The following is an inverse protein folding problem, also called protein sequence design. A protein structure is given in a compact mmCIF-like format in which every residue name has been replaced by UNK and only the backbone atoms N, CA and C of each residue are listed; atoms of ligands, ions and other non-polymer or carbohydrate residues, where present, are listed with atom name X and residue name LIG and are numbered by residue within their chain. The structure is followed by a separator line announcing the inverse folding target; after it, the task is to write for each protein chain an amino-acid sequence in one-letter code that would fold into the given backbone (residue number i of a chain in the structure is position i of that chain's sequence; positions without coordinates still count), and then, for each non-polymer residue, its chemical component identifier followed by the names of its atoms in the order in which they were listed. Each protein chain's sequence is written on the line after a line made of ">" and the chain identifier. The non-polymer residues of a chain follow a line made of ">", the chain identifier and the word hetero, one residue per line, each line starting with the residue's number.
data_IF_334079152503
#
_entry.id   IF_334079152503
#
_cell.length_a   1.000
_cell.length_b   1.000
_cell.length_c   1.000
_cell.angle_alpha   90.00
_cell.angle_beta   90.00
_cell.angle_gamma   90.00
#
_symmetry.space_group_name_H-M   'P 1'
#
loop_
_entity.id
_entity.type
_entity.pdbx_description
1 polymer ?
#
# COMPACT_ATOMS: atom_id res chain seq x y z
N UNK A 1 -35.89 11.94 51.04
CA UNK A 1 -36.02 11.61 49.65
C UNK A 1 -35.94 12.22 48.37
N UNK A 2 -34.85 13.52 48.45
CA UNK A 2 -34.17 14.49 47.63
C UNK A 2 -32.74 14.30 47.41
N UNK A 3 -31.73 13.34 48.10
CA UNK A 3 -30.42 13.23 48.26
C UNK A 3 -30.34 12.30 47.13
N UNK A 4 -31.04 11.23 47.37
CA UNK A 4 -30.91 10.44 46.65
C UNK A 4 -31.05 10.25 45.09
N UNK A 5 -31.78 11.09 44.60
CA UNK A 5 -32.31 11.49 43.37
C UNK A 5 -30.94 12.41 42.77
N UNK A 6 -30.44 13.32 43.53
CA UNK A 6 -29.72 13.96 43.47
C UNK A 6 -28.56 13.30 42.67
N UNK A 7 -27.85 12.02 43.87
CA UNK A 7 -26.57 11.04 43.47
C UNK A 7 -26.55 10.39 42.29
N UNK A 8 -28.30 10.28 42.03
CA UNK A 8 -28.63 9.13 40.53
C UNK A 8 -28.55 10.40 39.90
N UNK A 9 -28.74 11.10 39.50
CA UNK A 9 -28.96 12.67 38.35
C UNK A 9 -26.50 12.87 38.08
N UNK A 10 -25.98 12.70 39.45
CA UNK A 10 -24.97 13.06 39.44
C UNK A 10 -23.86 12.16 38.55
N UNK A 11 -24.45 10.98 38.73
CA UNK A 11 -24.03 9.40 38.09
C UNK A 11 -24.48 9.29 36.80
N UNK A 12 -25.71 9.74 36.70
CA UNK A 12 -26.07 9.67 34.95
C UNK A 12 -24.89 10.70 34.16
N UNK A 13 -24.79 12.06 34.76
CA UNK A 13 -24.05 12.92 34.13
C UNK A 13 -22.57 12.47 34.00
N UNK A 14 -21.91 11.87 34.87
CA UNK A 14 -20.69 11.05 34.66
C UNK A 14 -20.58 9.88 33.69
N UNK A 15 -21.28 8.93 33.62
CA UNK A 15 -21.51 7.86 32.39
C UNK A 15 -21.43 9.13 31.00
N UNK A 16 -22.24 10.04 31.05
CA UNK A 16 -22.76 10.46 29.35
C UNK A 16 -20.74 11.04 28.68
N UNK A 17 -19.80 11.94 29.99
CA UNK A 17 -18.98 12.52 29.87
C UNK A 17 -17.65 11.44 29.37
N UNK A 18 -17.84 10.37 29.29
CA UNK A 18 -16.90 9.19 29.29
C UNK A 18 -17.63 8.49 27.65
N UNK A 19 -18.19 8.57 26.96
CA UNK A 19 -18.62 7.97 26.21
C UNK A 19 -18.36 9.15 24.88
N UNK A 20 -17.76 10.86 24.93
CA UNK A 20 -17.49 11.95 24.36
C UNK A 20 -16.12 11.45 23.72
N UNK A 21 -15.35 10.81 24.22
CA UNK A 21 -14.07 10.90 24.10
C UNK A 21 -13.38 10.07 23.40
N UNK A 22 -14.22 8.30 22.58
CA UNK A 22 -13.59 8.12 21.95
C UNK A 22 -13.76 8.06 20.28
N UNK A 23 -14.07 8.93 19.93
CA UNK A 23 -14.27 8.98 18.52
C UNK A 23 -13.46 10.57 17.56
N UNK A 24 -11.84 10.46 18.09
CA UNK A 24 -11.11 10.80 17.84
C UNK A 24 -9.37 10.72 17.26
N UNK A 25 -10.18 9.63 15.83
CA UNK A 25 -8.80 9.58 15.04
C UNK A 25 -9.94 9.18 13.88
N UNK A 26 -10.58 9.78 13.49
CA UNK A 26 -10.88 10.32 12.08
C UNK A 26 -9.92 11.08 11.35
N UNK A 27 -8.80 10.82 10.79
CA UNK A 27 -7.88 11.97 9.99
C UNK A 27 -9.28 12.27 9.07
N UNK A 28 -9.32 13.60 9.30
CA UNK A 28 -10.95 14.43 8.61
C UNK A 28 -9.96 14.03 6.77
N UNK A 29 -10.47 13.50 6.59
CA UNK A 29 -10.07 13.62 5.04
C UNK A 29 -10.32 15.26 4.64
N UNK A 30 -9.24 15.82 4.95
CA UNK A 30 -9.36 17.48 4.18
C UNK A 30 -10.08 17.65 2.88
N UNK A 31 -11.04 17.95 2.77
CA UNK A 31 -11.08 18.64 1.61
C UNK A 31 -10.48 18.83 0.13
N UNK A 32 -10.75 17.96 -0.64
CA UNK A 32 -9.77 17.95 -1.90
C UNK A 32 -9.30 19.28 -2.15
N UNK A 33 -8.06 19.52 -2.28
CA UNK A 33 -7.17 20.90 -2.54
C UNK A 33 -6.88 20.86 -4.08
N UNK A 34 -6.96 21.99 -4.82
CA UNK A 34 -5.69 22.09 -5.92
C UNK A 34 -4.29 21.19 -6.09
N UNK A 35 -4.30 20.59 -4.96
CA UNK A 35 -3.01 20.24 -4.51
C UNK A 35 -2.48 19.34 -5.89
N UNK A 36 -1.38 19.29 -6.49
CA UNK A 36 -0.92 17.92 -7.19
C UNK A 36 0.34 17.54 -7.35
N UNK A 37 0.34 16.19 -7.40
CA UNK A 37 1.64 15.71 -8.13
C UNK A 37 1.98 15.18 -9.28
N UNK A 38 3.51 15.74 -9.77
CA UNK A 38 3.45 14.67 -11.24
C UNK A 38 5.10 13.99 -10.79
N UNK A 39 5.24 13.57 -11.65
CA UNK A 39 6.58 12.97 -12.13
C UNK A 39 6.84 11.68 -13.16
N UNK A 40 7.78 11.18 -12.71
CA UNK A 40 8.42 9.94 -13.49
C UNK A 40 8.82 8.99 -12.82
N UNK A 41 8.33 7.41 -13.11
CA UNK A 41 8.86 6.65 -12.76
C UNK A 41 10.30 5.99 -13.58
N UNK A 42 11.49 5.56 -12.93
CA UNK A 42 12.62 5.24 -13.86
C UNK A 42 13.61 3.76 -13.20
N UNK A 43 13.91 2.65 -14.04
CA UNK A 43 14.68 2.02 -13.76
C UNK A 43 15.79 2.35 -13.17
N UNK A 44 16.16 2.89 -11.86
CA UNK A 44 17.37 2.41 -11.25
C UNK A 44 18.65 2.16 -12.18
N UNK A 45 19.25 1.15 -12.61
CA UNK A 45 19.80 0.20 -13.42
C UNK A 45 19.93 0.99 -14.52
N UNK A 46 19.14 0.86 -15.93
CA UNK A 46 19.21 1.18 -16.45
C UNK A 46 18.80 2.63 -17.35
N UNK A 47 18.17 3.63 -16.11
CA UNK A 47 17.67 5.28 -16.64
C UNK A 47 16.11 4.54 -17.27
N UNK A 48 15.52 3.56 -17.89
CA UNK A 48 15.21 3.46 -18.63
C UNK A 48 13.81 3.88 -17.58
N UNK A 49 12.64 4.58 -18.37
CA UNK A 49 11.05 4.99 -18.02
C UNK A 49 10.48 3.90 -17.91
N UNK A 50 9.12 3.75 -16.78
CA UNK A 50 8.68 2.01 -16.52
C UNK A 50 7.27 2.89 -16.87
N UNK A 51 6.48 2.19 -17.68
CA UNK A 51 5.23 1.96 -17.77
C UNK A 51 4.57 1.17 -16.73
N UNK A 52 3.16 1.35 -17.04
CA UNK A 52 2.14 0.79 -15.48
C UNK A 52 2.25 0.53 -14.17
N UNK A 53 3.31 1.14 -13.97
CA UNK A 53 3.62 1.42 -12.58
C UNK A 53 2.68 1.82 -11.37
N UNK A 54 2.20 1.14 -10.45
CA UNK A 54 1.08 1.92 -9.50
C UNK A 54 1.86 3.20 -8.73
N UNK A 55 1.08 4.03 -7.91
CA UNK A 55 1.53 4.77 -7.19
C UNK A 55 -0.01 5.23 -6.28
N UNK A 56 0.28 5.43 -4.98
CA UNK A 56 -0.84 5.50 -4.30
C UNK A 56 -0.14 6.13 -3.26
N UNK A 57 -1.25 7.48 -2.76
CA UNK A 57 -1.41 7.49 -1.57
C UNK A 57 -1.81 7.17 -0.22
N UNK A 58 -0.75 6.93 0.37
CA UNK A 58 -0.89 5.80 1.94
C UNK A 58 -1.64 6.11 2.91
N UNK A 59 -3.30 5.80 2.91
CA UNK A 59 -4.03 5.62 3.93
C UNK A 59 -5.60 6.77 3.36
N UNK A 60 -5.54 6.88 1.71
CA UNK A 60 -6.52 7.13 1.16
C UNK A 60 -7.01 6.56 -0.26
N UNK A 61 -7.74 6.69 -1.03
CA UNK A 61 -7.98 5.97 -2.25
C UNK A 61 -7.57 6.48 -3.27
N UNK A 62 -6.64 7.41 -3.13
CA UNK A 62 -5.78 8.36 -4.38
C UNK A 62 -4.78 7.61 -4.57
N UNK A 63 -4.63 7.42 -6.26
CA UNK A 63 -3.38 6.55 -7.15
C UNK A 63 -3.71 6.81 -8.46
N UNK A 64 -2.58 6.66 -8.95
CA UNK A 64 -2.46 6.77 -10.61
C UNK A 64 -1.38 5.44 -11.08
N UNK A 65 -1.52 5.70 -12.46
CA UNK A 65 -0.57 4.40 -13.21
C UNK A 65 0.07 5.48 -14.09
N UNK A 66 1.51 4.73 -13.95
CA UNK A 66 2.44 5.46 -15.06
C UNK A 66 1.89 5.36 -16.81
N UNK A 67 1.74 6.46 -17.54
CA UNK A 67 1.73 5.85 -18.90
C UNK A 67 2.65 5.63 -19.71
N UNK A 68 2.69 5.00 -20.95
CA UNK A 68 3.40 4.63 -21.66
C UNK A 68 4.58 5.27 -21.78
N UNK A 69 5.12 6.46 -21.09
CA UNK A 69 6.35 7.24 -21.12
C UNK A 69 6.74 6.97 -19.57
N UNK A 70 6.22 6.67 -18.83
CA UNK A 70 6.54 6.74 -17.31
C UNK A 70 6.08 7.77 -16.72
N UNK A 71 4.88 8.84 -17.10
CA UNK A 71 4.91 9.70 -16.79
C UNK A 71 3.52 9.42 -15.77
N UNK A 72 3.19 10.13 -14.54
CA UNK A 72 2.39 9.96 -13.59
C UNK A 72 2.12 11.24 -13.15
N UNK A 73 0.42 11.58 -12.65
CA UNK A 73 -0.31 12.95 -11.74
C UNK A 73 -1.24 12.69 -10.76
N UNK A 74 -0.67 12.67 -9.86
CA UNK A 74 -1.52 12.24 -8.54
C UNK A 74 -2.68 13.77 -8.75
N UNK A 75 -3.60 14.29 -8.59
CA UNK A 75 -4.66 15.34 -8.46
C UNK A 75 -6.10 15.62 -7.57
N UNK A 76 -5.85 16.90 -7.14
CA UNK A 76 -6.84 16.73 -5.97
C UNK A 76 -6.10 16.27 -4.65
N UNK A 77 -4.83 16.64 -4.26
CA UNK A 77 -4.28 15.69 -3.30
C UNK A 77 -4.56 16.66 -2.23
N UNK A 78 -5.18 16.24 -0.81
CA UNK A 78 -5.66 16.50 0.57
C UNK A 78 -4.39 17.32 1.12
N UNK A 79 -4.82 18.25 2.02
CA UNK A 79 -3.70 19.21 2.55
C UNK A 79 -2.61 18.16 3.80
N UNK A 80 -1.28 18.30 3.79
CA UNK A 80 -1.13 17.69 4.97
C UNK A 80 0.29 16.93 4.30
N UNK A 81 0.70 16.02 5.32
CA UNK A 81 1.86 15.10 4.99
C UNK A 81 1.58 13.63 5.05
N UNK A 82 1.97 13.57 3.96
CA UNK A 82 1.43 12.06 3.09
C UNK A 82 2.52 11.09 2.83
N UNK A 83 2.27 9.61 3.20
CA UNK A 83 4.13 8.61 1.92
C UNK A 83 2.83 8.29 0.89
N UNK A 84 3.77 8.47 0.02
CA UNK A 84 3.86 8.00 -1.32
C UNK A 84 4.38 6.55 -1.47
N UNK A 85 3.26 5.87 -1.86
CA UNK A 85 3.90 4.04 -2.34
C UNK A 85 4.16 3.70 -3.82
N UNK A 86 4.99 3.47 -4.24
CA UNK A 86 5.64 3.07 -5.61
C UNK A 86 6.12 1.70 -5.69
N UNK A 87 4.47 1.08 -6.42
CA UNK A 87 5.09 -0.64 -6.48
C UNK A 87 4.73 -0.97 -7.72
N UNK A 88 5.63 -2.31 -8.19
CA UNK A 88 5.24 -3.15 -9.61
C UNK A 88 6.01 -4.15 -9.22
N UNK A 89 5.41 -5.14 -9.84
CA UNK A 89 5.99 -6.85 -9.97
C UNK A 89 7.15 -6.93 -10.13
N UNK A 90 8.31 -7.20 -9.72
CA UNK A 90 9.32 -7.94 -9.90
C UNK A 90 10.39 -6.52 -9.52
N UNK A 91 9.72 -5.56 -8.90
CA UNK A 91 10.44 -4.23 -8.41
C UNK A 91 9.92 -3.71 -6.77
N UNK A 92 11.54 -3.68 -6.09
CA UNK A 92 11.00 -3.46 -4.76
C UNK A 92 10.21 -2.22 -4.69
N UNK A 93 9.49 -2.31 -3.45
CA UNK A 93 8.71 -1.29 -3.54
C UNK A 93 9.18 -0.11 -2.61
N UNK A 94 8.93 0.89 -3.39
CA UNK A 94 9.50 2.23 -2.99
C UNK A 94 8.54 3.31 -1.94
N UNK A 95 8.50 3.70 -1.01
CA UNK A 95 7.81 4.85 -0.02
C UNK A 95 8.71 6.39 -0.05
N UNK A 96 8.21 7.15 -0.24
CA UNK A 96 8.61 8.71 -0.06
C UNK A 96 7.63 8.86 0.53
N UNK A 97 7.89 10.45 1.40
CA UNK A 97 6.93 10.84 2.90
C UNK A 97 6.85 13.06 1.96
N UNK A 98 6.09 13.34 1.37
CA UNK A 98 5.75 14.40 0.42
C UNK A 98 4.77 15.50 1.70
N UNK A 99 5.13 16.81 1.28
CA UNK A 99 4.01 17.23 2.03
C UNK A 99 3.30 18.44 1.04
N UNK A 100 2.12 17.80 1.55
CA UNK A 100 1.04 18.58 0.34
C UNK A 100 0.05 20.11 0.76
N UNK A 101 -0.47 21.39 0.08
CA UNK A 101 -0.11 22.42 0.20
C UNK A 101 -1.42 22.78 -0.72
N UNK A 102 -2.35 23.52 -0.35
CA UNK A 102 -3.34 24.61 -1.26
C UNK A 102 -2.41 25.06 -2.23
N UNK A 103 -3.41 24.52 -3.69
CA UNK A 103 -2.57 24.96 -4.94
C UNK A 103 -1.52 24.81 -5.48
N UNK A 104 -0.77 23.95 -4.50
CA UNK A 104 0.24 23.36 -4.90
C UNK A 104 0.81 21.99 -5.80
N UNK A 105 1.58 22.53 -6.93
CA UNK A 105 1.77 21.56 -8.07
C UNK A 105 3.59 21.21 -7.63
N UNK A 106 3.63 19.68 -7.34
CA UNK A 106 5.39 19.68 -6.84
C UNK A 106 5.46 18.20 -8.13
N UNK A 107 7.15 18.25 -8.44
CA UNK A 107 7.59 16.96 -9.48
C UNK A 107 8.13 16.08 -8.11
N UNK A 108 7.86 15.06 -8.26
CA UNK A 108 8.28 13.89 -7.54
C UNK A 108 8.81 12.43 -8.13
N UNK A 109 10.05 12.67 -8.28
CA UNK A 109 10.85 10.93 -9.22
C UNK A 109 10.87 10.26 -8.75
N UNK A 110 10.75 8.64 -9.15
CA UNK A 110 10.62 7.70 -8.50
C UNK A 110 11.88 6.56 -9.30
N UNK A 111 12.84 5.94 -8.52
CA UNK A 111 13.68 4.85 -9.20
C UNK A 111 12.97 3.75 -8.43
N UNK A 112 13.37 3.14 -9.53
CA UNK A 112 12.90 1.52 -8.73
C UNK A 112 13.91 0.51 -8.84
N UNK A 113 13.86 -0.32 -8.38
CA UNK A 113 15.45 -1.58 -8.08
C UNK A 113 14.78 -2.97 -8.78
N UNK A 114 15.38 -3.79 -9.40
CA UNK A 114 14.54 -4.95 -9.57
C UNK A 114 14.92 -5.38 -7.88
N UNK A 115 13.78 -6.63 -7.43
CA UNK A 115 13.82 -7.56 -6.87
C UNK A 115 13.76 -8.66 -7.24
N UNK A 116 15.17 -9.33 -7.80
CA UNK A 116 15.68 -10.49 -8.13
C UNK A 116 14.94 -11.82 -7.16
N UNK A 117 14.63 -11.49 -6.11
CA UNK A 117 14.58 -12.53 -5.43
C UNK A 117 12.77 -12.67 -4.90
N UNK A 118 11.97 -11.94 -5.20
CA UNK A 118 10.88 -11.80 -5.31
C UNK A 118 10.25 -13.01 -6.68
N UNK A 119 11.37 -13.36 -7.53
CA UNK A 119 10.94 -14.02 -8.73
C UNK A 119 11.45 -15.58 -8.76
N UNK A 120 12.41 -15.89 -7.88
CA UNK A 120 12.98 -17.25 -7.23
C UNK A 120 11.77 -17.73 -6.85
N UNK A 121 10.91 -17.31 -5.62
CA UNK A 121 9.81 -17.47 -4.94
C UNK A 121 9.33 -18.72 -5.72
N UNK A 122 8.83 -19.11 -6.76
CA UNK A 122 8.04 -19.39 -7.78
C UNK A 122 8.90 -20.51 -7.97
N UNK A 123 9.43 -21.86 -7.28
CA UNK A 123 10.25 -23.37 -7.46
C UNK A 123 8.93 -24.07 -7.11
N UNK A 124 7.91 -24.24 -8.17
CA UNK A 124 7.17 -25.49 -8.26
C UNK A 124 8.07 -26.75 -8.45
N UNK A 125 8.44 -26.96 -7.14
CA UNK A 125 8.51 -28.47 -7.04
C UNK A 125 7.09 -29.49 -7.15
N UNK A 126 7.53 -29.72 -8.50
CA UNK A 126 6.67 -30.73 -8.99
C UNK A 126 7.24 -31.86 -8.25
N UNK A 127 7.12 -32.39 -7.36
CA UNK A 127 7.21 -33.73 -6.58
C UNK A 127 6.73 -34.97 -7.89
N UNK A 128 7.58 -34.72 -8.54
CA UNK A 128 7.39 -36.36 -9.27
C UNK A 128 8.03 -37.84 -8.64
N UNK A 129 6.88 -37.94 -7.74
CA UNK A 129 6.70 -39.41 -6.93
C UNK A 129 7.42 -40.18 -8.45
N UNK A 130 8.67 -40.50 -8.68
CA UNK A 130 9.35 -41.58 -9.15
C UNK A 130 8.90 -43.03 -9.03
N UNK A 131 7.52 -43.54 -9.07
CA UNK A 131 7.22 -44.66 -8.93
C UNK A 131 8.22 -45.89 -9.71
N UNK A 132 8.95 -46.22 -8.74
CA UNK A 132 10.33 -46.96 -9.27
C UNK A 132 9.49 -48.31 -9.67
N UNK A 133 9.37 -48.55 -10.60
CA UNK A 133 8.65 -50.38 -10.82
C UNK A 133 9.59 -51.13 -10.75
N UNK A 134 10.01 -51.76 -9.47
CA UNK A 134 10.72 -53.11 -9.66
C UNK A 134 10.35 -53.68 -10.61
N UNK A 135 11.16 -53.79 -11.57
CA UNK A 135 10.88 -55.07 -12.69
C UNK A 135 11.54 -56.02 -12.06
N UNK A 136 10.56 -57.60 -11.40
CA UNK A 136 11.66 -58.77 -11.07
C UNK A 136 11.82 -59.15 -12.33
N UNK A 137 12.97 -59.98 -12.32
CA UNK A 137 13.53 -60.63 -12.93
C UNK A 137 12.96 -62.36 -12.99
N UNK A 138 12.14 -62.20 -14.49
CA UNK A 138 11.89 -63.83 -14.45
C UNK A 138 12.68 -64.40 -15.09
N UNK A 139 13.22 -65.64 -13.86
CA UNK A 139 13.97 -66.73 -14.05
C UNK A 139 12.84 -67.74 -15.33
N UNK A 140 13.52 -67.76 -16.53
CA UNK A 140 13.47 -68.98 -17.29
C UNK A 140 14.03 -70.36 -16.98
N UNK A 141 13.35 -71.61 -16.58
CA UNK A 141 14.40 -72.66 -16.43
C UNK A 141 14.10 -73.44 -17.02
N UNK A 142 14.68 -73.67 -18.09
CA UNK A 142 15.03 -74.74 -19.38
C UNK A 142 15.12 -76.12 -18.49
#
# INVERSE_FOLDING_TARGET
>A
MNKIYILFLCLCYAVSAIMANTYKNDKEVTSPTDANIFGHVVDKATGEHLPGITIILKGTTIGSVTDDSGHYMLKNLPEGEFTIEVSFVGFKTVTKKVTTGKGKTQELNFELEEDLISLEGVVVSANRNETKRRLAPTLVKV
#
